data_IF_746332652470
#
_entry.id   IF_746332652470
#
_cell.length_a   1.000
_cell.length_b   1.000
_cell.length_c   1.000
_cell.angle_alpha   90.00
_cell.angle_beta   90.00
_cell.angle_gamma   90.00
#
_symmetry.space_group_name_H-M   'P 1'
#
loop_
_entity.id
_entity.type
_entity.pdbx_description
1 polymer ?
#
# COMPACT_ATOMS: atom_id res chain seq x y z
N UNK A 1 -11.81 -0.35 -25.07
CA UNK A 1 -13.07 -1.29 -24.84
C UNK A 1 -13.11 -1.71 -23.21
N UNK A 2 -13.80 -0.45 -22.42
CA UNK A 2 -13.88 -0.75 -21.22
C UNK A 2 -14.87 -2.05 -20.86
N UNK A 3 -13.89 -3.10 -20.74
CA UNK A 3 -14.34 -4.52 -20.09
C UNK A 3 -15.60 -4.60 -19.13
N UNK A 4 -16.38 -5.22 -19.61
CA UNK A 4 -17.76 -5.86 -18.06
C UNK A 4 -16.70 -5.98 -16.96
N UNK A 5 -15.86 -6.56 -16.85
CA UNK A 5 -14.70 -6.70 -15.54
C UNK A 5 -14.64 -5.37 -14.60
N UNK A 6 -14.40 -4.67 -15.41
CA UNK A 6 -13.90 -3.14 -15.49
C UNK A 6 -15.11 -2.71 -14.53
N UNK A 7 -16.46 -2.71 -15.26
CA UNK A 7 -17.75 -2.19 -14.73
C UNK A 7 -17.88 -2.74 -13.37
N UNK A 8 -17.94 -3.79 -13.32
CA UNK A 8 -18.60 -4.82 -12.01
C UNK A 8 -17.30 -4.31 -10.66
N UNK A 9 -15.61 -4.05 -11.11
CA UNK A 9 -15.07 -4.20 -10.20
C UNK A 9 -15.08 -2.56 -9.65
N UNK A 10 -15.51 -1.57 -10.86
CA UNK A 10 -15.80 -0.18 -10.30
C UNK A 10 -17.56 0.00 -9.27
N UNK A 11 -17.60 -0.76 -9.96
CA UNK A 11 -19.39 -0.53 -8.67
C UNK A 11 -19.17 -1.54 -7.96
N UNK A 12 -18.21 -2.73 -7.52
CA UNK A 12 -17.77 -3.17 -6.20
C UNK A 12 -16.91 -1.77 -5.25
N UNK A 13 -15.92 -0.89 -5.76
CA UNK A 13 -15.46 0.24 -5.38
C UNK A 13 -16.49 0.65 -4.59
N UNK A 14 -17.48 1.45 -5.74
CA UNK A 14 -18.54 2.16 -5.43
C UNK A 14 -19.03 1.82 -4.28
N UNK A 15 -19.72 0.89 -3.62
CA UNK A 15 -20.44 0.17 -2.93
C UNK A 15 -19.16 0.03 -1.55
N UNK A 16 -18.25 -0.35 -1.58
CA UNK A 16 -17.28 -0.38 -0.25
C UNK A 16 -17.53 1.19 0.41
N UNK A 17 -16.76 2.13 -0.97
CA UNK A 17 -16.46 3.36 -0.41
C UNK A 17 -17.93 3.95 0.00
N UNK A 18 -19.26 3.45 -0.09
CA UNK A 18 -20.31 3.95 0.83
C UNK A 18 -20.74 3.24 1.91
N UNK A 19 -20.43 2.02 2.32
CA UNK A 19 -20.29 1.17 3.69
C UNK A 19 -19.21 1.98 4.32
N UNK A 20 -19.08 3.10 4.31
CA UNK A 20 -18.09 3.81 5.18
C UNK A 20 -18.70 3.60 7.06
N UNK A 21 -17.85 3.11 7.52
CA UNK A 21 -18.14 3.27 9.07
C UNK A 21 -17.45 4.65 9.09
N UNK A 22 -18.75 6.00 9.48
CA UNK A 22 -18.51 6.78 10.10
C UNK A 22 -18.47 7.08 11.39
N UNK A 23 -18.51 6.27 11.80
CA UNK A 23 -17.89 5.90 13.43
C UNK A 23 -17.15 5.76 14.03
N UNK A 24 -15.56 5.51 13.23
CA UNK A 24 -14.28 5.41 13.69
C UNK A 24 -14.30 7.15 14.14
N UNK A 25 -13.21 6.93 15.28
CA UNK A 25 -13.41 8.72 15.38
C UNK A 25 -11.73 8.90 14.91
N UNK A 26 -11.48 9.36 14.39
CA UNK A 26 -10.20 10.12 13.33
C UNK A 26 -10.27 11.02 14.43
N UNK A 27 -8.49 10.72 15.19
CA UNK A 27 -8.53 11.50 16.58
C UNK A 27 -7.99 12.87 16.51
N UNK A 28 -7.15 13.05 15.13
CA UNK A 28 -6.80 14.28 14.82
C UNK A 28 -7.90 15.37 14.05
N UNK A 29 -8.06 16.27 14.29
CA UNK A 29 -8.94 17.50 13.92
C UNK A 29 -8.46 18.10 12.47
N UNK A 30 -7.01 17.30 12.26
CA UNK A 30 -7.03 18.04 10.49
C UNK A 30 -6.88 16.75 9.53
N UNK A 31 -7.42 15.79 9.74
CA UNK A 31 -7.29 14.71 8.94
C UNK A 31 -8.91 14.96 8.33
N UNK A 32 -8.88 15.13 7.31
CA UNK A 32 -10.06 14.67 6.30
C UNK A 32 -10.76 13.64 6.72
N UNK A 33 -11.96 13.42 7.05
CA UNK A 33 -12.78 12.25 6.60
C UNK A 33 -12.76 11.69 5.84
N UNK A 34 -12.99 11.91 4.62
CA UNK A 34 -13.39 11.84 3.11
C UNK A 34 -12.39 11.27 2.56
N UNK A 35 -11.28 12.12 2.77
CA UNK A 35 -9.61 11.70 2.34
C UNK A 35 -8.89 10.54 2.79
N UNK A 36 -9.00 10.45 4.48
CA UNK A 36 -8.47 9.26 4.67
C UNK A 36 -9.38 8.12 4.13
N UNK A 37 -10.68 8.39 4.28
CA UNK A 37 -11.69 6.96 3.70
C UNK A 37 -11.14 6.54 2.55
N UNK A 38 -10.77 7.58 1.81
CA UNK A 38 -10.37 7.35 0.17
C UNK A 38 -8.67 6.83 0.02
N UNK A 39 -8.25 6.85 0.70
CA UNK A 39 -6.89 6.48 1.00
C UNK A 39 -6.52 5.42 1.65
N UNK A 40 -7.20 5.31 2.90
CA UNK A 40 -7.88 3.88 3.59
C UNK A 40 -8.37 2.28 2.56
N UNK A 41 -9.37 2.78 1.55
CA UNK A 41 -9.84 2.08 0.57
C UNK A 41 -8.98 1.75 -0.42
N UNK A 42 -8.09 2.58 -0.56
CA UNK A 42 -6.96 2.17 -1.81
C UNK A 42 -5.88 1.17 -1.10
N UNK A 43 -5.02 1.54 0.40
CA UNK A 43 -4.98 0.44 1.06
C UNK A 43 -5.31 -0.71 0.87
N UNK A 44 -6.32 -0.68 1.37
CA UNK A 44 -7.62 -1.84 1.75
C UNK A 44 -7.74 -2.96 0.48
N UNK A 45 -7.48 -1.81 -0.64
CA UNK A 45 -7.30 -3.04 -1.87
C UNK A 45 -5.95 -3.19 -2.66
N UNK A 46 -4.89 -3.25 -1.28
CA UNK A 46 -3.44 -3.45 -1.86
C UNK A 46 -3.72 -5.18 -1.65
N UNK A 47 -3.02 -5.76 -2.70
CA UNK A 47 -3.03 -7.27 -2.80
C UNK A 47 -2.91 -7.63 -0.97
N UNK A 48 -3.29 -8.90 -0.89
CA UNK A 48 -2.72 -9.19 0.53
C UNK A 48 -2.27 -10.41 0.61
N UNK A 49 -0.92 -10.78 -0.44
CA UNK A 49 0.09 -11.08 -0.26
C UNK A 49 1.22 -10.73 0.53
N UNK A 50 1.24 -11.04 1.50
CA UNK A 50 1.20 -10.79 2.82
C UNK A 50 2.16 -9.78 3.15
N UNK A 51 3.21 -9.30 2.60
CA UNK A 51 3.90 -8.19 3.06
C UNK A 51 4.40 -6.82 2.19
N UNK A 52 3.46 -6.54 1.18
CA UNK A 52 3.18 -5.13 0.53
C UNK A 52 2.77 -4.43 1.51
N UNK A 53 1.53 -4.34 2.15
CA UNK A 53 0.78 -3.47 3.22
C UNK A 53 1.75 -3.11 4.30
N UNK A 54 2.30 -4.32 4.93
CA UNK A 54 3.40 -3.60 5.92
C UNK A 54 4.78 -2.65 5.28
N UNK A 55 5.53 -3.34 4.00
CA UNK A 55 6.43 -2.36 2.98
C UNK A 55 5.73 -0.81 3.26
N UNK A 56 4.68 -0.98 2.72
CA UNK A 56 3.64 0.70 2.60
C UNK A 56 4.18 1.28 3.81
N UNK A 57 3.29 1.08 5.32
CA UNK A 57 3.23 1.36 6.14
C UNK A 57 5.18 1.70 6.91
N UNK A 58 6.00 0.37 6.66
CA UNK A 58 7.17 1.48 6.96
C UNK A 58 7.46 2.73 7.00
N UNK A 59 6.81 2.87 5.03
CA UNK A 59 7.23 4.49 4.58
C UNK A 59 7.17 5.72 6.19
N UNK A 60 5.98 5.44 6.89
CA UNK A 60 5.60 6.05 8.03
C UNK A 60 6.74 6.49 8.93
N UNK A 61 7.48 5.33 8.75
CA UNK A 61 8.57 5.91 10.00
C UNK A 61 9.83 6.90 9.38
N UNK A 62 9.90 7.75 8.05
CA UNK A 62 10.84 8.48 7.72
C UNK A 62 9.83 10.12 8.06
N UNK A 63 10.49 10.61 8.08
CA UNK A 63 10.04 12.06 8.28
C UNK A 63 8.99 12.53 7.03
N UNK A 64 8.31 13.72 7.17
CA UNK A 64 7.38 13.90 5.85
C UNK A 64 8.20 14.55 5.61
N UNK A 65 8.11 14.42 4.24
CA UNK A 65 9.07 14.94 2.86
C UNK A 65 10.68 14.48 2.48
N UNK A 66 11.01 13.43 3.12
CA UNK A 66 11.96 12.75 3.39
C UNK A 66 12.15 12.12 1.85
N UNK A 67 13.45 12.52 1.35
CA UNK A 67 13.68 11.69 0.14
C UNK A 67 14.37 10.42 0.09
N UNK A 68 13.55 9.30 0.10
CA UNK A 68 14.24 8.06 0.03
C UNK A 68 14.45 7.31 -1.01
N UNK A 69 15.86 6.89 -0.82
CA UNK A 69 16.29 5.93 -2.50
C UNK A 69 15.35 4.15 -2.41
N UNK A 70 14.75 4.18 -3.16
CA UNK A 70 14.24 3.03 -3.58
C UNK A 70 15.57 1.74 -3.17
N UNK A 71 16.00 1.69 -3.73
CA UNK A 71 17.64 0.68 -2.98
C UNK A 71 17.28 0.15 -1.58
N UNK A 72 17.69 1.70 -0.95
CA UNK A 72 17.87 1.80 0.50
C UNK A 72 16.31 1.36 1.24
N UNK A 73 15.53 1.61 0.46
CA UNK A 73 14.23 1.41 1.11
C UNK A 73 13.88 -0.13 1.29
N UNK A 74 13.88 -0.50 -0.26
CA UNK A 74 14.07 -2.35 -0.34
C UNK A 74 15.05 -3.28 0.86
N UNK A 75 16.02 -2.30 0.49
CA UNK A 75 17.10 -3.40 1.69
C UNK A 75 16.69 -3.10 2.89
N UNK A 76 16.20 -2.01 4.06
CA UNK A 76 15.19 -1.88 4.72
C UNK A 76 14.65 -2.87 5.00
N UNK A 77 13.57 -2.75 3.88
CA UNK A 77 12.38 -3.78 3.74
C UNK A 77 13.08 -5.30 4.38
N UNK A 78 14.07 -5.58 3.46
CA UNK A 78 14.53 -6.56 3.50
C UNK A 78 15.24 -7.51 5.28
N UNK A 79 16.23 -6.11 5.41
CA UNK A 79 16.70 -6.09 6.98
C UNK A 79 15.87 -6.17 8.01
N UNK A 80 14.59 -5.70 7.76
CA UNK A 80 13.42 -5.74 8.48
C UNK A 80 12.45 -7.37 8.62
N UNK A 81 13.10 -7.82 8.14
CA UNK A 81 12.23 -9.60 7.89
C UNK A 81 10.46 -8.80 6.88
N UNK A 82 10.35 -7.68 6.19
CA UNK A 82 9.31 -7.37 5.09
C UNK A 82 9.11 -8.20 4.42
N UNK A 83 10.38 -8.32 3.72
CA UNK A 83 9.98 -9.29 2.42
C UNK A 83 11.23 -10.77 3.00
N UNK A 84 10.47 -12.16 2.58
CA UNK A 84 11.19 -13.44 3.01
C UNK A 84 11.22 -14.12 1.95
N UNK A 85 12.23 -14.71 2.15
CA UNK A 85 12.31 -16.03 0.78
C UNK A 85 12.67 -17.46 1.71
N UNK A 86 12.25 -18.41 1.65
CA UNK A 86 12.61 -19.97 1.84
C UNK A 86 13.84 -19.95 1.66
N UNK A 87 14.55 -19.57 0.43
CA UNK A 87 15.98 -19.90 -0.02
C UNK A 87 17.37 -19.19 0.89
N UNK A 88 16.70 -17.98 1.22
CA UNK A 88 17.90 -16.18 1.21
C UNK A 88 18.65 -15.93 0.43
N UNK A 89 17.58 -16.83 -1.33
CA UNK A 89 18.20 -15.69 -1.85
C UNK A 89 17.96 -13.96 -2.08
N UNK A 90 19.39 -13.12 -1.69
CA UNK A 90 19.40 -12.01 -1.74
C UNK A 90 18.46 -11.23 -3.00
N UNK A 91 19.04 -11.88 -4.44
CA UNK A 91 18.72 -11.00 -5.43
C UNK A 91 17.33 -11.35 -5.80
N UNK A 92 16.64 -12.40 -5.35
CA UNK A 92 14.97 -12.81 -5.66
C UNK A 92 14.32 -11.93 -4.24
N UNK A 93 15.01 -11.30 -3.17
CA UNK A 93 14.62 -10.61 -2.04
C UNK A 93 14.45 -8.80 -2.97
N UNK A 94 15.79 -8.37 -3.51
CA UNK A 94 15.70 -7.24 -3.97
C UNK A 94 14.87 -7.14 -5.21
N UNK A 95 14.20 -8.13 -6.00
CA UNK A 95 13.97 -8.05 -6.94
C UNK A 95 12.27 -8.24 -6.53
N UNK A 96 11.86 -8.99 -5.26
CA UNK A 96 10.58 -8.38 -4.80
C UNK A 96 10.43 -7.08 -4.58
N UNK A 97 11.10 -6.72 -3.74
CA UNK A 97 11.31 -5.41 -3.04
C UNK A 97 11.08 -4.17 -3.94
N UNK A 98 11.61 -4.06 -5.50
CA UNK A 98 11.74 -3.23 -6.18
C UNK A 98 9.93 -3.94 -6.69
N UNK A 99 9.54 -4.48 -7.43
CA UNK A 99 8.49 -5.16 -7.70
C UNK A 99 7.09 -4.44 -6.71
N UNK A 100 7.59 -4.05 -5.32
CA UNK A 100 6.69 -3.86 -4.91
C UNK A 100 6.32 -2.45 -4.69
N UNK A 101 7.68 -1.52 -4.91
CA UNK A 101 8.04 0.00 -4.60
C UNK A 101 7.04 0.20 -6.05
N UNK A 102 7.48 -0.28 -7.34
CA UNK A 102 6.66 -0.63 -8.56
C UNK A 102 4.88 -1.01 -8.57
N UNK A 103 4.74 -0.98 -7.49
CA UNK A 103 3.26 -1.28 -7.58
C UNK A 103 2.52 -0.56 -6.68
N UNK A 104 3.14 0.13 -5.80
CA UNK A 104 2.83 1.05 -4.84
C UNK A 104 2.64 2.59 -5.52
N UNK A 105 3.86 2.66 -6.41
CA UNK A 105 3.61 3.68 -7.85
C UNK A 105 2.77 3.74 -8.45
N UNK A 106 2.40 2.98 -9.14
CA UNK A 106 1.39 2.47 -10.15
C UNK A 106 -0.17 2.50 -9.56
N UNK A 107 -0.31 2.90 -8.03
CA UNK A 107 -1.35 2.69 -7.61
C UNK A 107 -1.37 4.29 -7.06
N UNK A 108 -0.55 5.08 -7.25
CA UNK A 108 -0.52 6.29 -7.04
C UNK A 108 0.02 6.77 -5.27
N UNK A 109 0.56 5.78 -4.54
CA UNK A 109 1.35 5.81 -3.32
C UNK A 109 2.53 6.82 -3.46
#
# INVERSE_FOLDING_TARGET
MKSKRAINDWKFALRQMQKVDLSFPITHPRIDRDLYQRLRWSYDALPTTADLKNCFLYCALFPEDALIREEDLVQMWISEGLIKTSDGDYDYLLDTGRSYVKLLLDRCF
#
